data_IF_291246828655
#
_entry.id   IF_291246828655
#
_cell.length_a   1.000
_cell.length_b   1.000
_cell.length_c   1.000
_cell.angle_alpha   90.00
_cell.angle_beta   90.00
_cell.angle_gamma   90.00
#
_symmetry.space_group_name_H-M   'P 1'
#
loop_
_entity.id
_entity.type
_entity.pdbx_description
1 polymer ?
#
# COMPACT_ATOMS: atom_id res chain seq x y z
N UNK A 1 -19.71 -1.40 -0.78
CA UNK A 1 -20.79 -2.45 -0.51
C UNK A 1 -20.83 -2.74 1.17
N UNK A 2 -22.30 -2.80 1.99
CA UNK A 2 -22.40 -3.58 3.29
C UNK A 2 -21.45 -5.00 3.84
N UNK A 3 -21.05 -4.36 4.96
CA UNK A 3 -20.23 -6.07 5.54
C UNK A 3 -20.15 -5.48 6.67
N UNK A 4 -20.04 -6.70 8.16
CA UNK A 4 -19.57 -7.02 9.22
C UNK A 4 -18.84 -7.37 9.52
N UNK A 5 -18.19 -7.62 10.67
CA UNK A 5 -17.43 -9.28 11.44
C UNK A 5 -17.80 -10.55 10.79
N UNK A 6 -19.18 -11.11 10.81
CA UNK A 6 -19.43 -12.07 10.67
C UNK A 6 -19.02 -12.50 9.32
N UNK A 7 -19.04 -11.75 7.93
CA UNK A 7 -19.01 -11.46 6.78
C UNK A 7 -17.60 -11.86 6.20
N UNK A 8 -16.35 -10.57 7.03
CA UNK A 8 -15.18 -10.79 6.87
C UNK A 8 -15.22 -12.41 7.49
N UNK A 9 -15.06 -12.47 9.03
CA UNK A 9 -14.83 -13.70 9.63
C UNK A 9 -15.32 -15.08 9.02
N UNK A 10 -16.38 -15.44 7.61
CA UNK A 10 -16.90 -16.28 6.64
C UNK A 10 -15.75 -15.80 5.39
N UNK A 11 -15.74 -14.99 5.18
CA UNK A 11 -14.50 -14.73 3.93
C UNK A 11 -13.37 -14.84 4.17
N UNK A 12 -12.83 -15.07 5.43
CA UNK A 12 -11.31 -15.86 6.01
C UNK A 12 -11.86 -17.30 6.31
N UNK A 13 -12.44 -17.55 6.49
CA UNK A 13 -12.95 -19.09 7.31
C UNK A 13 -12.55 -19.91 5.47
N UNK A 14 -13.41 -19.05 4.57
CA UNK A 14 -13.26 -20.15 3.28
C UNK A 14 -11.98 -19.50 2.08
N UNK A 15 -10.86 -18.99 2.82
CA UNK A 15 -9.39 -18.63 2.30
C UNK A 15 -9.51 -17.23 1.29
N UNK A 16 -10.15 -16.74 1.54
CA UNK A 16 -10.37 -15.17 1.33
C UNK A 16 -8.89 -14.13 2.03
N UNK A 17 -8.12 -13.59 1.52
CA UNK A 17 -6.48 -12.79 2.39
C UNK A 17 -6.97 -11.55 2.42
N UNK A 18 -7.38 -10.97 1.40
CA UNK A 18 -7.76 -9.72 1.21
C UNK A 18 -9.67 -9.16 0.54
N UNK A 19 -9.94 -8.31 1.18
CA UNK A 19 -10.58 -7.65 0.95
C UNK A 19 -11.04 -6.30 0.89
N UNK A 20 -11.38 -4.93 -0.50
CA UNK A 20 -11.48 -3.63 -0.76
C UNK A 20 -12.79 -3.05 0.18
N UNK A 21 -12.94 -2.30 1.02
CA UNK A 21 -13.25 -1.63 1.34
C UNK A 21 -14.08 -0.64 0.73
N UNK A 22 -15.14 0.17 0.29
CA UNK A 22 -15.28 1.51 -0.20
C UNK A 22 -16.22 2.21 0.88
N UNK A 23 -15.86 2.48 1.87
CA UNK A 23 -16.39 3.21 3.01
C UNK A 23 -15.87 4.72 2.76
N UNK A 24 -16.05 5.43 1.91
CA UNK A 24 -16.28 6.60 0.85
C UNK A 24 -16.43 7.32 2.42
N UNK A 25 -17.18 7.27 2.90
CA UNK A 25 -17.49 8.69 3.80
C UNK A 25 -16.72 8.29 4.67
N UNK A 26 -15.92 7.75 5.68
CA UNK A 26 -14.45 7.34 6.50
C UNK A 26 -13.66 7.86 6.04
N UNK A 27 -13.23 7.42 5.01
CA UNK A 27 -12.00 7.77 3.85
C UNK A 27 -11.88 9.28 3.70
N UNK A 28 -13.41 9.56 3.19
CA UNK A 28 -12.98 10.86 2.44
C UNK A 28 -13.80 12.11 3.55
N UNK A 29 -13.97 11.55 5.19
CA UNK A 29 -14.10 12.57 6.42
C UNK A 29 -12.13 12.81 6.71
N UNK A 30 -11.95 11.76 6.63
CA UNK A 30 -10.33 12.09 7.09
C UNK A 30 -9.25 12.19 6.23
N UNK A 31 -10.00 11.97 4.79
CA UNK A 31 -8.54 12.53 4.00
C UNK A 31 -8.96 14.20 4.12
N UNK A 32 -10.13 14.42 4.19
CA UNK A 32 -10.69 16.21 4.16
C UNK A 32 -9.79 16.88 5.02
N UNK A 33 -10.08 15.72 6.55
CA UNK A 33 -9.71 16.51 7.67
C UNK A 33 -7.86 16.74 7.53
N UNK A 34 -7.26 15.81 7.27
CA UNK A 34 -5.67 15.46 6.97
C UNK A 34 -5.17 16.47 6.00
N UNK A 35 -6.39 17.09 4.94
CA UNK A 35 -6.44 17.61 3.83
C UNK A 35 -6.69 18.94 4.27
N UNK A 36 -7.18 19.30 5.09
CA UNK A 36 -7.46 20.54 5.89
C UNK A 36 -6.45 20.92 6.69
N UNK A 37 -5.83 19.87 7.53
CA UNK A 37 -4.64 20.24 8.58
C UNK A 37 -3.74 20.26 7.72
N UNK A 38 -3.37 20.30 6.87
CA UNK A 38 -2.12 20.20 6.00
C UNK A 38 -1.66 20.96 4.87
N UNK A 39 -2.74 21.54 4.52
CA UNK A 39 -3.61 22.06 3.39
C UNK A 39 -1.93 22.96 2.32
N UNK A 40 -0.87 22.74 3.21
CA UNK A 40 0.11 23.60 2.59
C UNK A 40 1.70 22.55 3.29
N UNK A 41 1.00 21.51 3.87
CA UNK A 41 2.57 20.60 4.65
C UNK A 41 2.23 19.45 3.83
N UNK A 42 3.73 18.57 4.19
CA UNK A 42 3.91 17.37 3.77
C UNK A 42 2.76 16.39 4.34
N UNK A 43 2.42 15.71 3.85
CA UNK A 43 1.69 14.29 4.16
C UNK A 43 2.66 13.57 5.26
N UNK A 44 2.16 13.94 6.72
CA UNK A 44 2.89 13.29 7.53
C UNK A 44 2.65 11.53 7.30
N UNK A 45 3.23 11.27 7.71
CA UNK A 45 3.58 9.58 7.55
C UNK A 45 2.69 9.49 8.76
N UNK A 46 1.94 8.26 8.55
CA UNK A 46 1.00 7.25 9.43
C UNK A 46 -0.41 8.45 9.45
N UNK A 47 -0.95 9.41 8.05
CA UNK A 47 -1.63 10.12 8.02
C UNK A 47 -2.95 8.68 7.28
N UNK A 48 -3.93 8.37 7.91
CA UNK A 48 -4.73 7.08 7.70
C UNK A 48 -5.17 7.27 6.89
N UNK A 49 -5.38 7.97 5.59
CA UNK A 49 -5.82 8.35 4.51
C UNK A 49 -4.42 8.38 3.36
N UNK A 50 -3.60 8.35 4.12
CA UNK A 50 -1.87 8.87 3.05
C UNK A 50 -1.42 7.60 2.40
N UNK A 51 -0.81 7.16 2.38
CA UNK A 51 0.33 6.00 1.76
C UNK A 51 0.30 5.15 2.41
N UNK A 52 0.02 4.33 3.60
CA UNK A 52 0.27 3.77 4.57
C UNK A 52 -0.19 2.29 4.01
N UNK A 53 0.75 1.12 4.35
CA UNK A 53 -0.02 -0.04 4.35
C UNK A 53 -0.85 -0.21 4.83
N UNK A 54 -2.14 -1.27 4.68
CA UNK A 54 -2.97 -1.51 5.57
C UNK A 54 -2.68 -2.24 7.13
N UNK A 55 -3.47 -1.51 8.28
CA UNK A 55 -3.70 -2.60 9.07
C UNK A 55 -4.36 -3.95 8.47
N UNK A 56 -5.40 -3.92 8.25
CA UNK A 56 -6.08 -5.12 8.00
C UNK A 56 -6.67 -5.03 6.62
N UNK A 57 -6.33 -6.37 6.07
CA UNK A 57 -6.26 -6.76 4.65
C UNK A 57 -7.86 -7.18 3.94
N UNK A 58 -8.74 -7.32 4.88
CA UNK A 58 -9.56 -8.01 4.93
C UNK A 58 -10.57 -6.55 5.08
N UNK A 59 -10.37 -5.70 5.32
CA UNK A 59 -10.15 -3.94 5.05
C UNK A 59 -9.83 -2.79 4.69
N UNK A 60 -9.21 -3.71 3.60
CA UNK A 60 -8.12 -2.81 2.40
C UNK A 60 -8.51 -1.62 1.91
N UNK A 61 -8.76 -0.31 3.18
CA UNK A 61 -8.87 1.11 2.52
C UNK A 61 -8.18 1.53 1.22
N UNK A 62 -8.49 1.76 0.30
CA UNK A 62 -7.71 2.49 -1.14
C UNK A 62 -7.31 4.05 -0.65
N UNK A 63 -6.48 4.54 -1.25
CA UNK A 63 -5.72 6.08 -1.27
C UNK A 63 -6.91 6.67 -1.93
N UNK A 64 -7.53 6.15 -2.89
CA UNK A 64 -8.23 7.48 -3.31
C UNK A 64 -8.92 6.74 -4.52
N UNK A 65 -10.29 7.01 -4.65
CA UNK A 65 -11.10 6.75 -6.07
C UNK A 65 -10.47 7.68 -7.06
N UNK A 66 -10.38 7.40 -7.86
CA UNK A 66 -9.91 8.13 -9.57
C UNK A 66 -10.70 9.36 -10.31
N UNK A 67 -11.92 9.57 -9.36
CA UNK A 67 -12.09 10.66 -9.13
C UNK A 67 -12.00 11.74 -8.58
N UNK A 68 -11.44 11.36 -7.49
CA UNK A 68 -10.64 12.41 -6.50
C UNK A 68 -9.50 12.65 -6.28
N UNK A 69 -9.31 13.60 -7.35
CA UNK A 69 -7.75 14.10 -7.01
C UNK A 69 -6.30 13.40 -7.34
N UNK A 70 -6.88 12.15 -8.20
CA UNK A 70 -5.72 10.85 -8.67
C UNK A 70 -4.27 11.61 -9.01
N UNK A 71 -4.22 12.72 -9.99
CA UNK A 71 -3.07 13.02 -10.11
C UNK A 71 -2.35 14.07 -9.10
N UNK A 72 -3.31 14.49 -8.02
CA UNK A 72 -2.33 15.34 -6.72
C UNK A 72 -2.11 14.12 -5.95
N UNK A 73 -2.83 13.34 -5.73
CA UNK A 73 -2.57 12.00 -5.15
C UNK A 73 -0.85 11.31 -5.75
N UNK A 74 -0.70 11.26 -6.68
CA UNK A 74 0.12 10.87 -7.64
C UNK A 74 1.33 11.46 -7.51
N UNK A 75 1.15 13.31 -7.76
CA UNK A 75 2.39 13.54 -7.59
C UNK A 75 2.87 13.94 -6.01
N UNK A 76 2.24 13.92 -4.92
CA UNK A 76 2.30 13.36 -3.98
C UNK A 76 2.84 11.95 -3.43
N UNK A 77 2.33 10.89 -3.37
CA UNK A 77 3.19 9.96 -3.53
C UNK A 77 4.59 9.70 -4.42
N UNK A 78 4.78 10.40 -5.69
CA UNK A 78 6.19 10.69 -6.19
C UNK A 78 7.32 11.49 -5.26
N UNK A 79 6.99 12.35 -4.54
CA UNK A 79 7.47 13.47 -3.16
C UNK A 79 7.91 12.56 -2.04
N UNK A 80 7.53 11.45 -1.75
CA UNK A 80 8.20 10.21 -0.95
C UNK A 80 9.40 9.60 -0.75
N UNK A 81 9.73 9.79 -0.12
CA UNK A 81 11.40 9.70 0.07
C UNK A 81 12.26 9.07 1.67
N UNK A 82 11.25 8.78 2.18
CA UNK A 82 12.09 8.05 3.62
C UNK A 82 11.87 6.27 3.29
N UNK A 83 12.91 6.32 3.45
CA UNK A 83 13.19 5.08 3.11
C UNK A 83 12.84 3.69 4.41
N UNK A 84 12.92 4.43 5.48
CA UNK A 84 12.21 3.62 6.81
C UNK A 84 10.45 3.10 6.57
N UNK A 85 9.81 3.65 5.92
CA UNK A 85 8.28 3.59 5.75
C UNK A 85 8.27 2.65 4.39
N UNK A 86 7.48 1.62 4.22
CA UNK A 86 6.57 1.42 3.09
C UNK A 86 5.88 1.94 2.88
N UNK A 87 5.37 2.62 1.56
CA UNK A 87 4.38 3.67 1.21
C UNK A 87 3.56 2.30 -0.26
N UNK A 88 2.28 3.28 0.15
CA UNK A 88 1.41 2.08 -0.96
C UNK A 88 1.07 3.29 -1.65
N UNK A 89 0.44 3.32 -2.81
CA UNK A 89 -0.63 4.19 -3.58
C UNK A 89 -1.78 3.04 -4.10
N UNK A 90 -2.97 3.13 -3.62
CA UNK A 90 -4.57 2.31 -3.94
C UNK A 90 -5.12 2.78 -4.52
N UNK A 91 -5.41 2.78 -6.11
CA UNK A 91 -6.20 3.51 -6.72
C UNK A 91 -7.84 2.71 -6.81
N UNK A 92 -8.87 2.91 -7.20
CA UNK A 92 -9.93 2.44 -7.25
C UNK A 92 -11.03 2.95 -8.14
N UNK A 93 -12.01 2.11 -8.54
CA UNK A 93 -12.70 2.53 -9.37
C UNK A 93 -13.60 2.06 -10.75
N UNK A 94 -14.04 2.60 -11.66
CA UNK A 94 -14.76 1.91 -12.87
C UNK A 94 -14.33 2.43 -13.97
N UNK A 95 -14.16 1.76 -15.03
CA UNK A 95 -13.40 2.41 -16.36
C UNK A 95 -14.22 2.92 -16.88
N UNK A 96 -15.94 2.45 -17.18
CA UNK A 96 -16.94 2.73 -17.17
C UNK A 96 -17.11 4.44 -17.15
N UNK A 97 -16.83 5.19 -15.97
CA UNK A 97 -17.04 6.33 -15.55
C UNK A 97 -15.93 7.55 -16.12
N UNK A 98 -14.76 7.13 -16.44
CA UNK A 98 -13.74 7.83 -17.20
C UNK A 98 -15.03 7.91 -18.68
N UNK A 99 -15.83 7.37 -18.96
CA UNK A 99 -16.09 7.37 -20.39
C UNK A 99 -17.54 8.58 -20.46
N UNK A 100 -17.98 8.20 -18.95
CA UNK A 100 -19.19 8.87 -18.38
C UNK A 100 -18.64 10.39 -18.68
N UNK A 101 -17.55 10.46 -17.43
CA UNK A 101 -17.75 12.14 -17.29
C UNK A 101 -17.02 12.08 -18.53
N UNK A 102 -16.14 11.92 -19.54
CA UNK A 102 -15.51 12.02 -20.44
C UNK A 102 -14.26 13.07 -20.13
N UNK A 103 -13.28 12.12 -19.21
CA UNK A 103 -12.33 12.65 -18.39
C UNK A 103 -11.10 11.41 -18.46
N UNK A 104 -10.70 10.99 -19.93
CA UNK A 104 -9.95 9.54 -19.61
C UNK A 104 -8.41 10.54 -19.47
N UNK A 105 -8.67 11.52 -19.72
CA UNK A 105 -7.26 12.18 -19.75
C UNK A 105 -6.53 12.34 -18.14
N UNK A 106 -7.42 12.29 -17.60
CA UNK A 106 -6.92 11.54 -15.35
C UNK A 106 -6.13 11.07 -15.35
N UNK A 107 -6.32 9.35 -16.33
CA UNK A 107 -6.02 8.03 -15.77
C UNK A 107 -4.70 7.94 -16.87
N UNK A 108 -4.63 9.15 -17.78
CA UNK A 108 -3.79 9.29 -19.31
C UNK A 108 -2.55 9.50 -18.35
N UNK A 109 -2.49 10.52 -18.39
CA UNK A 109 -1.80 11.79 -16.88
C UNK A 109 -0.82 10.73 -15.84
N UNK A 110 -1.81 10.28 -15.06
CA UNK A 110 -1.83 9.92 -13.99
C UNK A 110 -0.44 8.59 -14.13
N UNK A 111 -1.00 7.88 -15.44
CA UNK A 111 -0.11 6.64 -16.04
C UNK A 111 1.12 6.78 -16.24
N UNK A 112 1.47 8.03 -17.24
CA UNK A 112 2.47 8.54 -17.69
C UNK A 112 3.43 8.90 -16.72
N UNK A 113 2.70 9.54 -15.76
CA UNK A 113 3.64 10.05 -14.20
C UNK A 113 4.18 9.10 -13.29
N UNK A 114 3.52 7.86 -13.34
CA UNK A 114 3.90 6.65 -12.46
C UNK A 114 4.64 6.02 -13.13
N UNK A 115 4.47 5.57 -14.44
CA UNK A 115 5.11 4.57 -15.46
C UNK A 115 6.41 4.58 -15.61
N UNK A 116 7.05 3.05 -15.86
CA UNK A 116 8.87 2.87 -15.60
C UNK A 116 9.51 3.75 -14.86
N UNK A 117 9.27 3.77 -13.45
CA UNK A 117 10.00 4.22 -12.19
C UNK A 117 10.40 2.72 -11.74
N UNK A 118 12.24 2.98 -11.40
CA UNK A 118 12.66 2.21 -10.41
C UNK A 118 12.76 1.88 -9.30
N UNK A 119 11.98 2.73 -8.64
CA UNK A 119 11.73 2.98 -7.07
C UNK A 119 10.13 3.16 -6.49
N UNK A 120 9.16 2.43 -7.85
CA UNK A 120 7.75 1.98 -7.32
C UNK A 120 7.57 0.34 -8.22
N UNK A 121 7.32 -0.49 -7.05
CA UNK A 121 7.03 -1.96 -7.39
C UNK A 121 5.27 -1.68 -7.78
N UNK A 122 5.25 -2.23 -9.20
CA UNK A 122 3.72 -1.94 -9.55
C UNK A 122 3.30 -3.34 -9.55
N UNK A 123 2.63 -3.49 -8.32
CA UNK A 123 2.28 -4.60 -7.88
C UNK A 123 0.71 -5.15 -7.71
N UNK A 124 0.23 -6.61 -8.08
CA UNK A 124 -0.96 -6.75 -7.69
C UNK A 124 -1.77 -6.70 -6.25
N UNK A 125 -2.92 -6.99 -5.88
CA UNK A 125 -3.45 -6.83 -4.19
C UNK A 125 -2.46 -8.15 -3.57
N UNK A 126 -2.79 -9.55 -4.18
CA UNK A 126 -1.94 -10.48 -3.88
C UNK A 126 -0.42 -10.29 -3.87
N UNK A 127 0.06 -10.16 -4.86
CA UNK A 127 1.46 -10.22 -4.39
C UNK A 127 1.83 -9.25 -3.36
N UNK A 128 1.22 -7.83 -3.09
CA UNK A 128 1.17 -7.01 -1.89
C UNK A 128 0.90 -8.44 -0.51
N UNK A 129 -0.06 -8.74 -0.45
CA UNK A 129 -0.50 -9.66 0.93
C UNK A 129 0.21 -11.05 0.79
N UNK A 130 0.75 -11.72 -0.10
CA UNK A 130 1.76 -12.47 -0.53
C UNK A 130 3.49 -11.90 0.45
N UNK A 131 3.73 -10.71 -0.25
CA UNK A 131 5.08 -10.49 0.22
C UNK A 131 5.57 -10.12 1.73
N UNK A 132 4.67 -9.18 2.30
CA UNK A 132 3.81 -8.82 3.98
C UNK A 132 3.77 -10.73 4.53
N UNK A 133 3.02 -11.33 3.83
CA UNK A 133 3.13 -12.61 5.05
C UNK A 133 4.47 -13.48 4.90
N UNK A 134 5.02 -12.93 3.60
CA UNK A 134 6.55 -13.75 3.70
C UNK A 134 7.57 -12.74 4.56
N UNK A 135 7.12 -11.53 4.95
CA UNK A 135 8.00 -10.80 5.88
C UNK A 135 7.75 -10.74 7.41
N UNK A 136 6.77 -11.03 7.33
CA UNK A 136 6.08 -11.06 8.86
C UNK A 136 6.38 -12.89 9.69
N UNK A 137 6.77 -13.26 8.30
CA UNK A 137 7.50 -14.88 8.82
C UNK A 137 9.40 -14.91 9.04
N UNK A 138 9.63 -13.63 8.96
CA UNK A 138 11.35 -13.71 9.12
C UNK A 138 11.84 -13.80 10.52
N UNK A 139 12.64 -14.75 10.57
CA UNK A 139 13.40 -14.85 11.99
C UNK A 139 14.41 -14.17 12.53
N UNK A 140 14.14 -13.76 13.33
CA UNK A 140 14.99 -12.86 13.99
C UNK A 140 15.94 -13.29 14.87
N UNK A 141 17.32 -13.07 15.30
CA UNK A 141 17.90 -13.65 16.24
C UNK A 141 17.71 -12.80 17.30
N UNK A 142 18.18 -13.39 18.47
CA UNK A 142 17.56 -12.18 19.89
C UNK A 142 18.81 -11.51 19.70
N UNK A 143 19.87 -11.46 19.32
CA UNK A 143 21.12 -10.19 19.09
C UNK A 143 20.61 -9.37 18.13
N UNK A 144 19.54 -9.58 17.27
CA UNK A 144 19.29 -9.22 16.08
C UNK A 144 20.33 -8.89 15.50
N UNK A 145 21.42 -9.50 15.07
CA UNK A 145 22.57 -9.66 14.10
C UNK A 145 22.06 -10.48 12.88
N UNK A 146 21.15 -11.62 13.15
CA UNK A 146 21.02 -12.35 12.00
C UNK A 146 19.61 -12.24 12.17
N UNK A 147 19.36 -12.65 10.40
CA UNK A 147 17.53 -12.99 9.85
C UNK A 147 17.80 -14.06 9.41
N UNK A 148 17.13 -15.01 9.55
CA UNK A 148 16.49 -16.15 8.87
C UNK A 148 15.26 -16.37 8.25
N UNK A 149 15.02 -16.47 6.69
CA UNK A 149 13.74 -16.47 6.03
C UNK A 149 13.33 -17.95 5.41
N UNK A 150 13.16 -18.17 6.29
CA UNK A 150 11.97 -19.82 6.25
C UNK A 150 11.12 -20.15 5.36
N UNK A 151 10.94 -19.08 4.79
CA UNK A 151 10.20 -19.05 3.12
C UNK A 151 11.01 -19.64 1.89
N UNK A 152 10.32 -19.53 0.71
CA UNK A 152 10.80 -20.16 -0.43
C UNK A 152 11.08 -18.84 -1.94
N UNK A 153 10.59 -17.55 -1.20
CA UNK A 153 11.07 -15.82 -1.93
C UNK A 153 11.56 -15.29 -1.35
N UNK A 154 13.10 -14.24 -2.17
CA UNK A 154 13.50 -13.34 -1.49
C UNK A 154 12.74 -12.77 -0.61
N UNK A 155 13.08 -12.27 0.43
CA UNK A 155 12.29 -10.58 1.53
C UNK A 155 13.84 -9.67 1.37
N UNK A 156 13.44 -8.72 1.23
CA UNK A 156 14.41 -7.20 1.23
C UNK A 156 14.05 -6.42 2.60
N UNK A 157 15.26 -5.90 3.35
CA UNK A 157 15.19 -4.90 4.47
C UNK A 157 16.02 -3.62 4.57
N UNK A 158 15.57 -3.37 4.81
CA UNK A 158 16.20 -1.57 5.02
C UNK A 158 17.16 -1.77 6.67
N UNK A 159 18.37 -2.11 6.35
CA UNK A 159 19.17 -2.13 7.78
C UNK A 159 19.41 -0.59 7.85
N UNK A 160 19.01 -0.17 9.20
CA UNK A 160 20.04 1.21 9.68
C UNK A 160 19.36 2.24 8.65
N UNK A 161 17.98 1.92 7.87
CA UNK A 161 17.64 2.90 7.15
C UNK A 161 17.96 3.23 5.81
N UNK A 162 19.17 2.98 5.61
CA UNK A 162 19.89 2.72 4.41
C UNK A 162 20.72 1.69 3.63
N UNK A 163 21.18 0.30 4.11
CA UNK A 163 21.61 -0.69 3.25
C UNK A 163 19.86 -1.52 2.89
N UNK A 164 19.96 -2.13 1.87
CA UNK A 164 18.73 -2.98 1.17
C UNK A 164 19.55 -4.29 1.57
N UNK A 165 19.09 -5.16 2.07
CA UNK A 165 19.44 -6.21 2.36
C UNK A 165 18.37 -7.36 1.79
N UNK A 166 18.87 -8.72 1.04
CA UNK A 166 18.31 -9.28 0.42
C UNK A 166 17.98 -10.42 0.93
N UNK A 167 17.10 -11.35 1.77
CA UNK A 167 17.01 -12.07 2.09
C UNK A 167 16.59 -13.70 1.28
N UNK A 168 17.46 -14.25 0.91
CA UNK A 168 16.78 -15.37 0.11
C UNK A 168 15.98 -16.30 0.59
N UNK A 169 15.46 -17.29 0.25
CA UNK A 169 14.87 -18.23 0.87
C UNK A 169 15.36 -19.31 1.37
N UNK A 170 14.98 -19.57 2.43
CA UNK A 170 16.06 -20.94 3.56
C UNK A 170 17.53 -20.16 3.88
N UNK A 171 17.55 -18.49 3.18
CA UNK A 171 18.97 -17.86 4.02
C UNK A 171 18.82 -17.64 5.87
N UNK A 172 20.08 -17.72 5.64
CA UNK A 172 20.47 -16.92 7.26
C UNK A 172 21.07 -15.62 6.64
N UNK A 173 20.99 -14.75 7.01
CA UNK A 173 22.00 -13.47 6.58
C UNK A 173 22.33 -12.67 7.78
N UNK A 174 23.84 -12.26 8.17
CA UNK A 174 24.01 -11.26 8.66
C UNK A 174 23.69 -9.88 8.22
N UNK A 175 23.41 -8.78 9.61
CA UNK A 175 22.26 -7.57 9.49
C UNK A 175 23.63 -6.43 9.63
#
# INVERSE_FOLDING_TARGET
GSYDNRIVDIAKSVGIKYARVTNDKYAATKAAEAYAANADGPILIGDENGFSMPEDYMRWVPTCHHNHNLVEFGKRFMKLTKKQYLYMMYVWGHSFEFERNNNWEIIEEFCEMIANRDDIWYATNSDIVEYNELFDRLEFFADNEYVHNPSVKSVWLAVNNSTIVEVKGGETVKL
#
